data_IF_173492228927
#
_entry.id   IF_173492228927
#
_cell.length_a   1.000
_cell.length_b   1.000
_cell.length_c   1.000
_cell.angle_alpha   90.00
_cell.angle_beta   90.00
_cell.angle_gamma   90.00
#
_symmetry.space_group_name_H-M   'P 1'
#
loop_
_entity.id
_entity.type
_entity.pdbx_description
1 polymer ?
#
# COMPACT_ATOMS: atom_id res chain seq x y z
N UNK A 1 7.07 20.14 5.66
CA UNK A 1 7.71 19.41 6.80
C UNK A 1 9.28 18.97 6.49
N UNK A 2 10.07 19.39 7.64
CA UNK A 2 11.48 19.03 7.41
C UNK A 2 12.12 17.60 7.13
N UNK A 3 12.56 17.28 6.82
CA UNK A 3 13.43 16.49 6.27
C UNK A 3 13.98 14.85 7.65
N UNK A 4 14.33 15.91 8.93
CA UNK A 4 14.76 15.79 10.03
C UNK A 4 13.44 15.11 10.84
N UNK A 5 12.48 15.74 10.91
CA UNK A 5 11.28 15.65 11.13
C UNK A 5 10.50 14.57 10.92
N UNK A 6 10.67 14.43 9.20
CA UNK A 6 10.28 13.20 8.86
C UNK A 6 10.85 12.06 9.30
N UNK A 7 12.34 11.62 9.30
CA UNK A 7 13.06 10.89 9.77
C UNK A 7 12.47 10.10 10.81
N UNK A 8 12.08 11.17 11.63
CA UNK A 8 12.37 10.67 13.68
C UNK A 8 10.80 10.13 13.42
N UNK A 9 9.57 11.01 12.81
CA UNK A 9 8.17 10.49 12.60
C UNK A 9 8.43 9.34 12.12
N UNK A 10 8.75 8.77 10.70
CA UNK A 10 8.84 7.18 10.12
C UNK A 10 9.64 6.17 11.46
N UNK A 11 10.76 6.80 12.09
CA UNK A 11 11.72 5.50 12.85
C UNK A 11 10.34 5.63 14.21
N UNK A 12 9.58 6.33 15.21
CA UNK A 12 8.53 6.12 15.73
C UNK A 12 7.80 5.34 15.23
N UNK A 13 7.33 5.22 14.18
CA UNK A 13 6.28 4.55 13.38
C UNK A 13 6.57 2.98 13.02
N UNK A 14 8.27 2.68 12.89
CA UNK A 14 8.83 1.43 12.60
C UNK A 14 8.96 0.83 14.19
N UNK A 15 9.18 1.72 15.39
CA UNK A 15 9.09 1.43 16.70
C UNK A 15 8.25 0.50 17.37
N UNK A 16 6.92 0.86 16.94
CA UNK A 16 5.85 0.55 17.18
C UNK A 16 5.04 1.66 17.73
N UNK A 17 5.74 2.83 17.74
CA UNK A 17 5.27 3.84 18.79
C UNK A 17 3.44 4.42 17.51
N UNK A 18 2.64 4.12 18.90
CA UNK A 18 1.45 4.78 18.05
C UNK A 18 1.25 5.80 17.22
N UNK A 19 0.39 6.07 16.07
CA UNK A 19 0.45 7.25 15.05
C UNK A 19 -0.18 8.50 16.33
N UNK A 20 -1.14 8.49 17.04
CA UNK A 20 -1.89 9.23 18.00
C UNK A 20 -0.23 10.45 19.10
N UNK A 21 0.41 8.99 19.43
CA UNK A 21 1.74 10.07 19.85
C UNK A 21 2.72 10.38 18.85
N UNK A 22 2.55 9.93 17.91
CA UNK A 22 3.24 11.27 16.73
C UNK A 22 2.63 12.13 16.70
N UNK A 23 1.23 12.17 16.29
CA UNK A 23 0.75 13.43 16.42
C UNK A 23 0.61 14.57 17.21
N UNK A 24 0.64 13.68 18.64
CA UNK A 24 0.47 14.67 19.66
C UNK A 24 2.16 15.14 20.31
N UNK A 25 3.27 14.58 19.55
CA UNK A 25 4.81 15.23 19.61
C UNK A 25 4.93 16.18 18.24
N UNK A 26 4.11 16.39 17.54
CA UNK A 26 4.37 17.34 16.41
C UNK A 26 3.07 18.18 16.01
N UNK A 27 1.86 17.90 16.80
CA UNK A 27 1.08 18.79 17.01
C UNK A 27 1.07 20.36 16.96
N UNK A 28 2.16 20.96 17.34
CA UNK A 28 2.30 22.35 17.51
C UNK A 28 3.19 23.03 16.50
N UNK A 29 3.57 21.72 15.78
CA UNK A 29 4.51 22.11 14.30
C UNK A 29 3.89 22.05 12.73
N UNK A 30 2.88 20.68 12.50
CA UNK A 30 1.69 20.48 11.83
C UNK A 30 0.62 19.73 11.45
N UNK A 31 0.18 20.37 11.31
CA UNK A 31 -1.00 19.60 11.42
C UNK A 31 -1.84 18.26 11.00
N UNK A 32 -2.54 17.49 11.78
CA UNK A 32 -2.92 16.33 11.54
C UNK A 32 -2.74 15.85 10.06
N UNK A 33 -3.34 16.20 9.32
CA UNK A 33 -3.90 15.87 8.10
C UNK A 33 -1.76 16.10 7.53
N UNK A 34 -1.31 17.12 7.79
CA UNK A 34 -0.11 16.73 7.10
C UNK A 34 0.45 15.79 7.42
N UNK A 35 0.87 15.31 8.61
CA UNK A 35 1.26 14.33 8.90
C UNK A 35 0.71 12.71 8.82
N UNK A 36 -0.53 12.86 8.07
CA UNK A 36 -1.33 11.63 8.02
C UNK A 36 -1.33 11.87 5.98
N UNK A 37 -0.83 12.59 5.54
CA UNK A 37 -0.47 12.89 4.12
C UNK A 37 1.11 12.20 4.05
N UNK A 38 2.09 12.30 4.47
CA UNK A 38 3.39 11.51 4.66
C UNK A 38 3.25 10.21 5.15
N UNK A 39 2.43 9.30 5.46
CA UNK A 39 2.21 8.27 5.80
C UNK A 39 1.46 7.46 4.61
N UNK A 40 1.86 6.60 4.03
CA UNK A 40 0.68 6.16 3.30
C UNK A 40 -0.22 5.47 3.67
N UNK A 41 -1.50 6.30 4.15
CA UNK A 41 -2.54 5.07 4.17
C UNK A 41 -2.67 3.62 3.80
N UNK A 42 -2.02 3.00 4.41
CA UNK A 42 -2.38 1.05 3.87
C UNK A 42 -3.68 1.41 3.46
N UNK A 43 -3.36 1.55 1.98
CA UNK A 43 -4.46 1.06 0.78
C UNK A 43 -4.70 0.03 1.23
N UNK A 44 -6.08 0.48 1.85
CA UNK A 44 -7.20 -0.58 2.21
C UNK A 44 -6.86 -1.95 1.43
N UNK A 45 -6.62 -3.08 2.33
CA UNK A 45 -7.05 -4.34 1.15
C UNK A 45 -7.88 -4.65 0.30
N UNK A 46 -9.46 -3.60 0.46
CA UNK A 46 -10.13 -3.62 0.06
C UNK A 46 -10.81 -3.27 -1.41
N UNK A 47 -9.09 -2.63 -2.00
CA UNK A 47 -9.42 -2.22 -3.66
C UNK A 47 -8.43 -3.02 -4.55
N UNK A 48 -7.43 -3.72 -3.88
CA UNK A 48 -6.69 -4.75 -4.81
C UNK A 48 -7.68 -5.66 -5.49
N UNK A 49 -8.51 -6.11 -5.19
CA UNK A 49 -9.63 -7.27 -5.88
C UNK A 49 -10.69 -6.45 -6.90
N UNK A 50 -9.73 -6.11 -8.23
CA UNK A 50 -10.62 -5.78 -8.76
C UNK A 50 -10.60 -5.03 -10.38
N UNK A 51 -8.94 -5.74 -10.37
CA UNK A 51 -7.96 -5.32 -11.70
C UNK A 51 -7.08 -6.09 -12.16
N UNK A 52 -7.16 -7.35 -11.83
CA UNK A 52 -6.79 -8.73 -12.84
C UNK A 52 -7.35 -10.23 -12.41
N UNK A 53 -8.34 -10.23 -13.17
CA UNK A 53 -9.56 -10.88 -13.53
C UNK A 53 -9.75 -10.76 -14.84
N UNK A 54 -9.03 -10.52 -15.23
CA UNK A 54 -8.87 -9.80 -17.41
C UNK A 54 -7.32 -10.37 -17.95
N UNK A 55 -6.80 -11.59 -17.69
CA UNK A 55 -6.00 -12.30 -18.55
C UNK A 55 -6.13 -13.37 -18.78
N UNK A 56 -7.62 -14.16 -19.12
CA UNK A 56 -7.68 -14.94 -19.91
C UNK A 56 -6.07 -15.83 -20.42
N UNK A 57 -6.90 -17.05 -19.67
CA UNK A 57 -6.71 -18.46 -20.15
C UNK A 57 -6.84 -18.23 -21.33
N UNK A 58 -5.88 -19.04 -21.98
CA UNK A 58 -5.33 -19.47 -23.45
C UNK A 58 -3.17 -19.77 -23.64
N UNK A 59 -3.71 -20.74 -22.86
CA UNK A 59 -2.47 -21.32 -23.15
C UNK A 59 -2.48 -23.09 -22.24
N UNK A 60 -3.11 -23.45 -23.48
CA UNK A 60 -2.80 -25.33 -23.30
C UNK A 60 -4.26 -25.69 -23.59
N UNK A 61 -3.93 -27.00 -24.73
CA UNK A 61 -4.61 -27.54 -24.89
C UNK A 61 -4.92 -27.49 -26.64
N UNK A 62 -3.66 -27.24 -27.50
CA UNK A 62 -4.58 -27.95 -28.65
C UNK A 62 -3.44 -29.16 -28.89
N UNK A 63 -3.73 -30.16 -28.17
CA UNK A 63 -3.36 -31.97 -28.04
C UNK A 63 -4.26 -32.24 -29.68
N UNK A 64 -3.24 -32.30 -30.47
CA UNK A 64 -3.13 -33.43 -31.33
C UNK A 64 -4.57 -34.49 -31.30
N UNK A 65 -5.21 -34.29 -32.09
CA UNK A 65 -5.88 -35.58 -32.27
C UNK A 65 -7.26 -35.38 -33.52
N UNK A 66 -6.36 -34.99 -34.78
CA UNK A 66 -7.46 -35.80 -36.19
C UNK A 66 -7.22 -37.43 -36.27
N UNK A 67 -8.33 -37.97 -36.03
CA UNK A 67 -8.52 -39.27 -36.28
C UNK A 67 -9.28 -39.23 -37.84
N UNK A 68 -9.00 -39.91 -38.91
CA UNK A 68 -9.84 -40.50 -39.82
C UNK A 68 -9.44 -39.94 -41.37
N UNK A 69 -8.53 -40.83 -42.26
CA UNK A 69 -8.68 -40.35 -43.91
C UNK A 69 -7.73 -41.35 -44.48
#
# INVERSE_FOLDING_TARGET
MRNGDLYKMTSMVKTGTPMEEVLHTYRNRYSADEIWSFFPKKEDPKKAVKKKAARKKVAEAETETDPLG
#
